data_IF_093411317259
#
_entry.id   IF_093411317259
#
_cell.length_a   1.000
_cell.length_b   1.000
_cell.length_c   1.000
_cell.angle_alpha   90.00
_cell.angle_beta   90.00
_cell.angle_gamma   90.00
#
_symmetry.space_group_name_H-M   'P 1'
#
loop_
_entity.id
_entity.type
_entity.pdbx_description
1 polymer ?
#
# COMPACT_ATOMS: atom_id res chain seq x y z
N UNK A 1 -28.33 6.43 -5.68
CA UNK A 1 -28.11 4.97 -5.91
C UNK A 1 -26.74 5.62 -5.04
N UNK A 2 -25.98 4.77 -4.10
CA UNK A 2 -24.40 4.97 -3.84
C UNK A 2 -23.81 4.21 -4.99
N UNK A 3 -23.01 4.82 -5.52
CA UNK A 3 -22.03 4.12 -7.07
C UNK A 3 -21.71 3.00 -6.34
N UNK A 4 -21.57 2.08 -7.25
CA UNK A 4 -21.10 1.25 -6.94
C UNK A 4 -19.66 0.53 -7.20
N UNK A 5 -18.64 0.41 -5.95
CA UNK A 5 -17.70 0.23 -5.71
C UNK A 5 -16.99 -0.77 -6.31
N UNK A 6 -16.17 -1.72 -6.93
CA UNK A 6 -15.28 -2.42 -7.28
C UNK A 6 -13.78 -2.44 -7.50
N UNK A 7 -12.93 -3.54 -7.38
CA UNK A 7 -11.53 -3.82 -7.24
C UNK A 7 -11.19 -4.83 -8.01
N UNK A 8 -10.52 -4.72 -9.07
CA UNK A 8 -10.10 -6.12 -9.97
C UNK A 8 -8.81 -5.81 -8.89
N UNK A 9 -8.21 -7.55 -8.93
CA UNK A 9 -7.12 -7.40 -7.62
C UNK A 9 -6.90 -9.24 -8.24
N UNK A 10 -5.33 -9.56 -7.45
CA UNK A 10 -4.92 -10.92 -7.23
C UNK A 10 -4.92 -10.52 -5.22
N UNK A 11 -5.18 -11.55 -4.66
CA UNK A 11 -5.22 -11.96 -3.26
C UNK A 11 -3.30 -11.72 -3.22
N UNK A 12 -2.31 -12.30 -3.95
CA UNK A 12 -1.10 -12.30 -3.61
C UNK A 12 -0.19 -10.63 -3.59
N UNK A 13 -1.29 -9.86 -4.34
CA UNK A 13 -0.57 -8.70 -4.62
C UNK A 13 -0.40 -7.63 -3.49
N UNK A 14 1.22 -7.23 -3.06
CA UNK A 14 0.62 -6.10 -1.94
C UNK A 14 0.11 -5.03 -2.33
N UNK A 15 0.06 -4.54 -3.78
CA UNK A 15 -0.54 -2.90 -4.22
C UNK A 15 -2.09 -3.14 -4.10
N UNK A 16 -2.65 -4.54 -4.22
CA UNK A 16 -3.87 -4.49 -4.15
C UNK A 16 -4.41 -4.65 -2.19
N UNK A 17 -3.47 -4.66 -1.75
CA UNK A 17 -3.98 -4.78 -0.15
C UNK A 17 -3.91 -3.30 0.19
N UNK A 18 -2.62 -2.85 -0.40
CA UNK A 18 -2.82 -0.90 -0.16
C UNK A 18 -4.47 -0.02 0.13
N UNK A 19 -5.52 -0.79 -1.49
CA UNK A 19 -6.27 -0.25 -1.85
C UNK A 19 -8.19 -0.62 -1.12
N UNK A 20 -7.51 -2.30 -0.49
CA UNK A 20 -8.08 -2.97 0.43
C UNK A 20 -8.28 -2.38 1.59
N UNK A 21 -7.07 -1.80 2.35
CA UNK A 21 -6.84 -1.60 3.75
C UNK A 21 -7.49 0.15 3.41
N UNK A 22 -7.10 0.93 2.18
CA UNK A 22 -7.68 2.02 2.33
C UNK A 22 -9.75 1.89 2.41
N UNK A 23 -10.04 1.44 1.68
CA UNK A 23 -11.36 0.74 1.85
C UNK A 23 -12.10 0.51 3.06
N UNK A 24 -11.06 -0.69 3.62
CA UNK A 24 -11.66 -0.84 4.72
C UNK A 24 -11.48 0.09 5.87
N UNK A 25 -10.24 1.02 5.54
CA UNK A 25 -10.02 2.02 6.96
C UNK A 25 -11.45 2.87 6.55
N UNK A 26 -11.79 3.10 5.76
CA UNK A 26 -13.21 4.12 5.31
C UNK A 26 -14.40 3.81 4.97
N UNK A 27 -14.47 2.04 5.64
CA UNK A 27 -15.65 1.44 5.80
C UNK A 27 -16.55 1.55 4.65
N UNK A 28 -15.83 1.60 3.22
CA UNK A 28 -16.52 1.33 1.80
C UNK A 28 -16.28 0.21 1.67
N UNK A 29 -18.02 0.12 1.38
CA UNK A 29 -18.15 -1.56 1.02
C UNK A 29 -17.66 -1.51 -0.88
N UNK A 30 -17.24 -2.51 -1.38
CA UNK A 30 -16.73 -2.86 -2.41
C UNK A 30 -16.97 -4.35 -2.97
N UNK A 31 -17.00 -5.01 -3.77
CA UNK A 31 -16.90 -5.73 -4.79
C UNK A 31 -15.78 -6.55 -5.30
N UNK A 32 -14.82 -7.45 -4.71
CA UNK A 32 -14.00 -7.80 -5.07
C UNK A 32 -14.00 -9.02 -6.35
N UNK A 33 -12.96 -8.38 -7.68
CA UNK A 33 -13.18 -9.25 -8.53
C UNK A 33 -11.90 -9.79 -8.74
N UNK A 34 -11.32 -11.13 -8.60
CA UNK A 34 -10.29 -11.86 -8.55
C UNK A 34 -9.97 -12.30 -9.76
N UNK A 35 -8.91 -11.96 -10.69
CA UNK A 35 -7.81 -11.87 -11.75
C UNK A 35 -6.63 -12.29 -12.04
N UNK A 36 -6.75 -13.31 -12.58
CA UNK A 36 -5.54 -14.43 -12.53
C UNK A 36 -4.43 -13.08 -13.79
N UNK A 37 -3.44 -13.60 -13.59
CA UNK A 37 -2.35 -12.91 -13.57
C UNK A 37 -1.40 -13.60 -14.89
N UNK A 38 -1.92 -14.81 -14.71
CA UNK A 38 -0.92 -15.83 -15.69
C UNK A 38 -1.83 -15.32 -17.07
N UNK A 39 -3.16 -15.35 -17.19
CA UNK A 39 -4.28 -15.28 -18.16
C UNK A 39 -5.43 -13.99 -17.51
N UNK A 40 -4.76 -12.66 -18.67
CA UNK A 40 -5.17 -11.69 -18.32
C UNK A 40 -6.78 -11.61 -18.70
N UNK A 41 -7.46 -11.19 -18.01
CA UNK A 41 -8.84 -11.02 -18.66
C UNK A 41 -9.28 -9.69 -19.71
N UNK A 42 -10.20 -10.15 -20.31
CA UNK A 42 -10.76 -8.78 -21.16
C UNK A 42 -10.81 -7.27 -20.31
N UNK A 43 -11.09 -7.83 -18.94
CA UNK A 43 -11.78 -6.65 -18.58
C UNK A 43 -10.21 -5.72 -18.02
N UNK A 44 -9.45 -6.33 -17.10
CA UNK A 44 -8.59 -6.04 -17.22
C UNK A 44 -7.69 -5.21 -18.07
N UNK A 45 -7.36 -5.79 -19.30
CA UNK A 45 -6.88 -5.32 -20.50
C UNK A 45 -8.01 -4.23 -21.23
N UNK A 46 -9.03 -4.40 -20.67
CA UNK A 46 -9.96 -2.87 -21.05
C UNK A 46 -9.73 -1.87 -20.18
N UNK A 47 -9.68 -1.71 -19.40
CA UNK A 47 -9.74 -0.72 -18.16
C UNK A 47 -8.35 -0.22 -17.39
N UNK A 48 -6.93 -1.04 -17.94
CA UNK A 48 -5.83 -0.73 -17.97
C UNK A 48 -5.15 -1.35 -19.28
N UNK A 49 -4.98 -0.03 -20.44
CA UNK A 49 -4.49 -0.22 -21.22
C UNK A 49 -3.20 -0.36 -21.51
N UNK A 50 -2.82 0.35 -20.67
CA UNK A 50 -1.39 1.04 -21.22
C UNK A 50 -0.71 -0.08 -20.47
N UNK A 51 -1.05 -0.15 -18.69
CA UNK A 51 -0.07 -1.32 -18.06
C UNK A 51 -0.15 -2.45 -18.30
N UNK A 52 -1.56 -2.98 -18.50
CA UNK A 52 -2.29 -3.93 -18.04
C UNK A 52 -1.63 -4.70 -16.72
N UNK A 53 -2.34 -4.05 -15.55
CA UNK A 53 -1.81 -4.33 -14.01
C UNK A 53 -2.76 -4.14 -13.40
N UNK A 54 -2.45 -4.78 -12.17
CA UNK A 54 -3.94 -4.50 -11.17
C UNK A 54 -2.57 -4.29 -9.88
N UNK A 55 -3.41 -3.54 -8.93
CA UNK A 55 -5.14 -3.11 -8.80
C UNK A 55 -5.91 -1.98 -10.15
N UNK A 56 -6.68 -2.15 -9.71
CA UNK A 56 -7.77 -1.70 -10.98
C UNK A 56 -8.87 -1.28 -10.20
N UNK A 57 -9.58 -0.16 -9.74
CA UNK A 57 -10.32 0.39 -8.74
C UNK A 57 -11.59 0.72 -9.93
N UNK A 58 -12.52 0.77 -9.82
CA UNK A 58 -14.05 0.75 -10.55
C UNK A 58 -14.91 1.75 -9.67
N UNK A 59 -14.92 2.93 -10.37
CA UNK A 59 -16.09 3.38 -9.25
C UNK A 59 -17.16 4.02 -10.56
N UNK A 60 -18.07 3.19 -10.09
CA UNK A 60 -19.67 3.33 -11.44
C UNK A 60 -18.06 2.33 -12.52
N UNK A 61 -18.43 3.21 -13.39
CA UNK A 61 -18.20 2.68 -15.17
C UNK A 61 -16.43 3.18 -15.07
N UNK A 62 -16.06 4.12 -14.14
CA UNK A 62 -14.74 4.69 -14.22
C UNK A 62 -13.72 4.18 -13.79
N UNK A 63 -12.59 3.70 -14.40
CA UNK A 63 -11.67 3.04 -13.72
C UNK A 63 -10.40 4.03 -13.65
N UNK A 64 -10.26 3.39 -12.05
CA UNK A 64 -8.60 4.57 -11.64
C UNK A 64 -7.53 3.45 -11.36
N UNK A 65 -6.69 3.63 -11.67
CA UNK A 65 -5.60 2.84 -12.11
C UNK A 65 -4.02 3.12 -10.99
N UNK A 66 -2.94 1.80 -10.45
CA UNK A 66 -1.97 2.11 -9.65
C UNK A 66 -2.33 2.66 -8.42
N UNK A 67 -1.58 1.41 -7.57
CA UNK A 67 -2.33 1.25 -6.33
C UNK A 67 -2.20 2.91 -5.19
N UNK A 68 -1.48 3.52 -5.29
CA UNK A 68 -1.42 4.85 -4.05
C UNK A 68 -2.44 6.19 -5.43
N UNK A 69 -2.13 5.87 -6.84
CA UNK A 69 -3.47 7.20 -7.25
C UNK A 69 -4.61 6.57 -6.53
N UNK A 70 -4.78 5.44 -6.32
CA UNK A 70 -6.10 4.28 -6.26
C UNK A 70 -6.31 5.27 -4.60
N UNK A 71 -5.42 4.88 -3.79
CA UNK A 71 -5.27 5.57 -1.97
C UNK A 71 -5.49 6.90 -2.00
N UNK A 72 -5.16 7.69 -2.99
CA UNK A 72 -5.60 8.99 -3.10
C UNK A 72 -6.73 9.34 -3.12
N UNK A 73 -7.16 9.01 -4.75
CA UNK A 73 -8.86 8.73 -4.99
C UNK A 73 -9.65 8.55 -4.02
N UNK A 74 -9.38 7.44 -3.45
CA UNK A 74 -10.60 7.49 -2.30
C UNK A 74 -10.65 7.99 -1.45
N UNK A 75 -8.98 9.03 -0.94
CA UNK A 75 -9.03 9.97 -0.09
C UNK A 75 -9.84 11.01 0.05
N UNK A 76 -9.70 11.52 -1.31
CA UNK A 76 -10.40 12.59 -1.85
C UNK A 76 -11.90 12.71 -2.06
N UNK A 77 -12.49 11.14 -2.30
CA UNK A 77 -13.70 10.95 -2.49
C UNK A 77 -14.38 10.67 -1.59
N UNK A 78 -13.91 10.25 -0.19
CA UNK A 78 -14.49 9.69 0.87
C UNK A 78 -13.53 10.47 2.05
N UNK A 79 -13.57 11.83 2.32
CA UNK A 79 -13.04 13.25 3.36
C UNK A 79 -13.13 12.63 4.79
N UNK A 80 -14.05 11.52 4.84
CA UNK A 80 -13.93 11.29 6.38
C UNK A 80 -12.97 9.95 6.25
N UNK A 81 -12.43 10.25 7.63
CA UNK A 81 -10.91 9.53 7.82
C UNK A 81 -10.31 9.47 7.23
N UNK A 82 -9.64 11.02 6.95
CA UNK A 82 -8.40 11.01 5.96
C UNK A 82 -7.14 10.35 6.25
N UNK A 83 -7.03 9.72 5.32
CA UNK A 83 -5.57 8.48 5.44
C UNK A 83 -4.34 9.50 5.03
N UNK A 84 -4.21 11.15 4.25
CA UNK A 84 -3.27 11.76 4.24
C UNK A 84 -2.92 12.68 5.45
N UNK A 85 -1.99 13.62 5.77
CA UNK A 85 -2.15 14.65 6.71
C UNK A 85 -2.86 15.65 5.57
N UNK A 86 -3.72 16.37 6.44
CA UNK A 86 -4.35 18.01 6.24
C UNK A 86 -3.14 18.91 5.82
N UNK A 87 -1.73 18.77 6.53
CA UNK A 87 -0.92 19.89 6.49
C UNK A 87 -0.37 19.61 5.15
N UNK A 88 -0.18 20.52 4.04
CA UNK A 88 0.80 20.37 2.93
C UNK A 88 2.15 19.84 2.82
N UNK A 89 2.63 19.91 4.07
CA UNK A 89 3.96 20.08 3.96
C UNK A 89 4.60 18.66 4.53
N UNK A 90 3.50 18.15 5.14
CA UNK A 90 3.18 17.03 6.23
C UNK A 90 2.81 15.84 5.13
N UNK A 91 1.84 16.18 4.20
CA UNK A 91 1.52 15.37 3.33
C UNK A 91 1.87 15.16 2.04
N UNK A 92 3.16 16.27 1.85
CA UNK A 92 4.52 16.26 0.53
C UNK A 92 5.33 15.11 1.31
N UNK A 93 5.77 15.41 2.65
CA UNK A 93 6.87 13.97 3.28
C UNK A 93 6.03 12.83 2.85
N UNK A 94 4.69 12.39 3.39
CA UNK A 94 4.47 11.10 3.32
C UNK A 94 4.18 10.69 1.73
N UNK A 95 3.86 11.79 0.64
CA UNK A 95 4.36 11.30 -0.64
C UNK A 95 5.88 10.83 -0.86
N UNK A 96 6.30 11.67 -0.35
CA UNK A 96 7.92 11.42 -0.71
C UNK A 96 8.69 9.98 -0.22
N UNK A 97 7.40 9.39 1.04
CA UNK A 97 7.72 8.04 1.80
C UNK A 97 7.93 7.14 0.91
N UNK A 98 6.23 7.20 0.50
CA UNK A 98 5.36 6.69 -0.36
C UNK A 98 6.54 6.27 -1.85
N UNK A 99 6.73 7.15 -2.67
CA UNK A 99 7.90 7.42 -3.66
C UNK A 99 9.35 6.64 -3.17
N UNK A 100 9.86 6.85 -2.61
CA UNK A 100 10.91 5.96 -2.07
C UNK A 100 10.69 4.87 -2.07
N UNK A 101 9.66 4.18 -1.03
CA UNK A 101 9.11 3.01 -1.23
C UNK A 101 8.80 2.27 -2.53
N UNK A 102 8.19 2.70 -3.52
CA UNK A 102 7.94 2.47 -4.49
C UNK A 102 8.79 2.44 -5.44
N UNK A 103 9.77 3.36 -5.56
CA UNK A 103 10.78 3.08 -6.41
C UNK A 103 12.51 2.17 -5.93
N UNK A 104 12.25 1.70 -4.81
CA UNK A 104 12.93 0.67 -4.36
C UNK A 104 12.20 -0.91 -4.09
N UNK A 105 11.30 -0.52 -3.73
CA UNK A 105 9.91 -2.16 -4.17
C UNK A 105 10.69 -3.08 -4.66
N UNK A 106 11.11 -2.14 -5.99
CA UNK A 106 11.63 -3.10 -7.13
C UNK A 106 12.49 -4.47 -6.52
N UNK A 107 13.49 -3.87 -5.30
CA UNK A 107 14.19 -5.13 -5.10
C UNK A 107 13.64 -5.78 -4.20
N UNK A 108 12.84 -5.39 -3.29
CA UNK A 108 12.29 -6.32 -2.71
C UNK A 108 11.30 -7.77 -3.43
N UNK A 109 11.02 -7.20 -4.54
CA UNK A 109 10.16 -8.24 -5.24
C UNK A 109 11.22 -8.96 -5.88
N UNK A 110 12.51 -8.60 -6.69
CA UNK A 110 13.93 -9.17 -6.99
C UNK A 110 14.28 -10.46 -6.70
N UNK A 111 14.39 -9.99 -5.17
CA UNK A 111 14.95 -10.66 -3.65
C UNK A 111 14.14 -12.11 -3.73
N UNK A 112 12.38 -11.94 -3.86
CA UNK A 112 12.08 -13.56 -4.17
C UNK A 112 12.02 -14.03 -5.09
N UNK A 113 12.91 -13.75 -6.64
CA UNK A 113 12.96 -14.02 -7.44
C UNK A 113 14.59 -14.88 -7.63
N UNK A 114 15.50 -13.85 -7.11
CA UNK A 114 16.82 -14.02 -7.18
C UNK A 114 17.57 -14.77 -6.78
N UNK A 115 18.97 -15.61 -6.92
CA UNK A 115 19.64 -16.79 -6.77
C UNK A 115 21.36 -17.04 -6.82
N UNK A 116 21.91 -17.10 -5.78
CA UNK A 116 22.86 -16.80 -6.02
C UNK A 116 23.60 -15.59 -5.29
N UNK A 117 24.67 -15.07 -6.08
CA UNK A 117 25.44 -13.59 -6.09
C UNK A 117 23.72 -12.79 -6.20
N UNK A 118 22.94 -13.10 -6.93
CA UNK A 118 22.17 -11.68 -7.07
C UNK A 118 21.26 -11.39 -5.75
N UNK A 119 20.77 -12.66 -4.92
CA UNK A 119 20.05 -12.95 -3.84
C UNK A 119 20.80 -11.97 -2.52
N UNK A 120 22.44 -12.10 -2.52
CA UNK A 120 23.14 -11.17 -1.72
C UNK A 120 23.07 -9.88 -2.11
N UNK A 121 23.12 -9.64 -2.71
CA UNK A 121 23.40 -8.12 -4.31
C UNK A 121 21.85 -7.22 -3.17
N UNK A 122 20.45 -8.26 -3.59
CA UNK A 122 18.88 -7.91 -3.50
C UNK A 122 18.54 -7.59 -2.45
N UNK A 123 19.36 -8.47 -0.98
CA UNK A 123 19.12 -8.15 0.28
C UNK A 123 19.64 -7.36 0.93
N UNK A 124 21.21 -7.25 0.60
CA UNK A 124 22.02 -5.73 0.93
C UNK A 124 21.16 -4.35 0.24
N UNK A 125 20.71 -4.55 -1.16
CA UNK A 125 19.68 -3.44 -1.26
C UNK A 125 18.67 -2.58 -0.17
N UNK A 126 17.95 -4.11 -0.27
CA UNK A 126 16.68 -3.92 0.74
C UNK A 126 16.83 -3.55 2.04
N UNK A 127 18.08 -4.44 2.70
CA UNK A 127 18.46 -3.98 4.06
C UNK A 127 18.61 -2.53 4.27
N UNK A 128 19.46 -1.87 3.39
CA UNK A 128 20.34 -0.09 3.32
C UNK A 128 18.68 0.65 3.14
N UNK A 129 17.36 -0.08 2.27
CA UNK A 129 16.15 0.77 2.06
C UNK A 129 15.78 0.59 3.26
N UNK A 130 15.54 -0.16 4.39
CA UNK A 130 14.91 -0.18 5.45
C UNK A 130 15.67 0.43 6.45
N UNK A 131 17.11 0.28 6.54
CA UNK A 131 17.54 1.33 7.16
C UNK A 131 17.86 2.73 7.11
N UNK A 132 17.57 3.06 5.76
CA UNK A 132 17.06 4.73 5.65
C UNK A 132 15.82 4.90 6.06
N UNK A 133 14.74 3.74 5.59
CA UNK A 133 13.41 3.87 6.35
C UNK A 133 13.19 4.57 7.77
N UNK A 134 13.93 3.04 8.57
CA UNK A 134 14.38 3.43 10.17
C UNK A 134 14.68 4.69 10.65
N UNK A 135 16.28 5.13 10.39
CA UNK A 135 16.85 6.55 10.85
C UNK A 135 16.34 7.64 10.18
N UNK A 136 15.75 7.51 9.05
CA UNK A 136 15.10 8.83 8.57
C UNK A 136 13.61 9.15 8.62
N UNK A 137 12.53 7.77 8.23
CA UNK A 137 11.54 8.24 8.43
C UNK A 137 10.54 8.16 9.16
N UNK A 138 11.15 7.07 10.48
CA UNK A 138 10.38 6.92 11.56
C UNK A 138 11.23 7.71 12.81
N UNK A 139 12.22 7.90 13.09
CA UNK A 139 12.97 8.70 13.66
C UNK A 139 12.70 10.48 14.21
N UNK A 140 12.63 11.15 12.84
CA UNK A 140 12.68 12.70 12.35
C UNK A 140 11.41 13.22 12.51
N UNK A 141 10.37 12.01 12.09
CA UNK A 141 9.11 12.85 11.66
C UNK A 141 8.34 12.75 12.08
N UNK A 142 8.20 11.77 13.66
CA UNK A 142 7.24 11.50 14.37
C UNK A 142 7.06 11.57 16.18
N UNK A 143 8.51 12.47 16.39
CA UNK A 143 8.49 13.36 17.43
C UNK A 143 8.21 14.18 18.16
N UNK A 144 7.21 14.95 17.29
CA UNK A 144 6.79 16.07 17.42
C UNK A 144 5.41 16.18 17.53
N UNK A 145 4.79 15.04 17.71
CA UNK A 145 3.48 15.04 17.91
C UNK A 145 3.08 15.36 19.32
N UNK A 146 2.63 15.84 19.67
CA UNK A 146 2.50 16.61 21.34
C UNK A 146 1.88 14.84 21.90
N UNK A 147 2.56 14.59 22.95
CA UNK A 147 2.12 13.96 23.90
C UNK A 147 0.74 13.64 24.29
N UNK A 148 -0.11 12.78 23.52
CA UNK A 148 -1.78 12.93 23.31
C UNK A 148 -1.49 11.93 24.83
N UNK A 149 -1.84 12.14 25.62
CA UNK A 149 -1.96 11.57 27.14
C UNK A 149 -3.34 10.92 26.85
N UNK A 150 -3.66 9.11 27.14
CA UNK A 150 -4.70 8.77 26.59
C UNK A 150 -5.85 9.15 26.39
N UNK A 151 -6.68 9.17 25.47
CA UNK A 151 -7.66 9.33 24.56
C UNK A 151 -7.98 8.23 23.27
N UNK A 152 -8.61 7.56 23.60
CA UNK A 152 -9.11 6.57 22.83
C UNK A 152 -9.88 6.91 21.26
N UNK A 153 -9.36 7.94 20.56
CA UNK A 153 -9.71 8.28 19.44
C UNK A 153 -8.88 8.25 18.28
N UNK A 154 -8.89 6.83 17.63
CA UNK A 154 -8.72 6.44 16.71
C UNK A 154 -8.65 7.18 15.07
N UNK A 155 -7.79 8.52 15.17
CA UNK A 155 -6.94 8.87 14.46
C UNK A 155 -5.72 8.61 13.79
N UNK A 156 -5.83 7.11 13.01
CA UNK A 156 -4.79 6.52 12.90
C UNK A 156 -4.10 7.18 11.26
N UNK A 157 -2.36 7.28 11.54
CA UNK A 157 -1.67 7.41 10.32
C UNK A 157 -1.46 6.12 9.93
N UNK A 158 -2.09 4.98 9.28
CA UNK A 158 -1.34 4.10 8.65
C UNK A 158 -0.30 4.11 8.03
N UNK A 159 1.13 4.26 8.24
CA UNK A 159 2.32 4.04 7.49
C UNK A 159 1.97 2.61 7.10
N UNK A 160 1.86 2.39 5.90
CA UNK A 160 1.30 1.48 4.24
C UNK A 160 2.82 0.60 4.02
N UNK A 161 3.77 0.28 4.93
CA UNK A 161 4.87 -0.38 4.47
C UNK A 161 4.61 -1.68 4.53
N UNK A 162 4.35 -2.55 3.63
CA UNK A 162 4.20 -3.76 3.35
C UNK A 162 5.35 -4.41 3.21
N UNK A 163 6.30 -4.77 4.00
CA UNK A 163 7.90 -5.53 3.68
C UNK A 163 7.30 -6.96 4.48
N UNK A 164 6.47 -7.80 3.57
CA UNK A 164 6.23 -9.01 4.10
C UNK A 164 6.97 -9.98 3.99
N UNK A 165 7.97 -10.21 5.02
CA UNK A 165 9.10 -11.11 5.06
C UNK A 165 8.78 -12.27 6.33
N UNK A 166 8.32 -13.21 5.54
CA UNK A 166 8.15 -14.60 6.10
C UNK A 166 8.44 -15.54 5.75
N UNK A 167 9.91 -16.48 6.66
CA UNK A 167 10.33 -17.86 6.12
C UNK A 167 9.67 -18.70 5.56
N UNK A 168 10.04 -19.35 4.99
CA UNK A 168 9.50 -20.63 3.40
C UNK A 168 9.00 -21.64 4.42
N UNK A 169 8.09 -21.96 5.75
CA UNK A 169 7.88 -23.12 6.38
C UNK A 169 6.68 -23.04 7.25
N UNK A 170 5.74 -21.62 7.16
CA UNK A 170 4.67 -21.44 8.03
C UNK A 170 3.46 -20.32 7.34
N UNK A 171 2.06 -20.60 7.50
CA UNK A 171 1.55 -20.10 6.93
C UNK A 171 1.60 -18.54 6.69
N UNK A 172 2.10 -17.94 5.45
CA UNK A 172 1.70 -16.20 5.84
C UNK A 172 1.19 -15.64 6.95
N UNK A 173 2.15 -15.62 8.59
CA UNK A 173 1.74 -14.72 9.00
C UNK A 173 2.22 -12.96 8.98
N UNK A 174 1.44 -12.25 8.50
CA UNK A 174 1.50 -11.08 7.99
C UNK A 174 1.47 -10.64 9.82
N UNK A 175 2.82 -10.39 10.07
CA UNK A 175 3.55 -9.59 11.16
C UNK A 175 2.60 -8.18 11.39
N UNK A 176 1.74 -7.87 12.04
CA UNK A 176 1.35 -6.35 12.06
C UNK A 176 2.31 -5.59 12.82
N UNK A 177 2.54 -4.39 12.57
CA UNK A 177 3.55 -3.49 13.12
C UNK A 177 2.24 -2.44 13.70
N UNK A 178 0.72 -3.29 14.64
CA UNK A 178 0.11 -3.13 15.64
C UNK A 178 1.28 -2.68 17.14
N UNK A 179 1.14 -1.59 17.46
CA UNK A 179 1.64 -1.35 18.60
C UNK A 179 0.40 -1.19 19.53
N UNK A 180 0.31 -2.43 20.07
CA UNK A 180 -0.47 -2.70 21.52
C UNK A 180 0.23 -2.76 22.18
N UNK A 181 -0.42 -1.70 23.48
CA UNK A 181 0.59 -1.96 24.48
C UNK A 181 0.03 -3.50 25.16
#
# INVERSE_FOLDING_TARGET
MAERVKLLGALPSPFVYRVIWALKLKAIPYEFIEEDLSNKSPLLLKYNPVHKKIPVFLHGDKPVCESMIIVEYIDEMWPQNPLLPNDPYERALARFWVKFAEDKGSSVWRMFRAKGEELGKTMKETLEMLQNVEEHGLEKQWLHLPDRGGDTDNNGICAFVVIGLGPSSSPVCTHFVTFHE
#
